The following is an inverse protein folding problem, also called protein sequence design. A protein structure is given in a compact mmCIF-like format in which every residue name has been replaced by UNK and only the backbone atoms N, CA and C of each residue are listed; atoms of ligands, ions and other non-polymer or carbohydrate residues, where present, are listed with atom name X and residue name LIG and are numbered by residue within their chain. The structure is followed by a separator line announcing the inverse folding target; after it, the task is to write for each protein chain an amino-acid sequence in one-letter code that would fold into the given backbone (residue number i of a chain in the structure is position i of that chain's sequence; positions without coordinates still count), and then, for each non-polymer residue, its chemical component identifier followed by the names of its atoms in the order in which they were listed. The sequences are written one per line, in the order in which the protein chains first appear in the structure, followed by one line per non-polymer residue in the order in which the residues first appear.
data_IF_972974175245
#
_entry.id   IF_972974175245
#
_cell.length_a   1.000
_cell.length_b   1.000
_cell.length_c   1.000
_cell.angle_alpha   90.00
_cell.angle_beta   90.00
_cell.angle_gamma   90.00
#
_symmetry.space_group_name_H-M   'P 1'
#
loop_
_entity.id
_entity.type
_entity.pdbx_description
1 polymer ?
#
# COMPACT_ATOMS: atom_id res chain seq x y z
N UNK A 1 -5.68 26.16 9.25
CA UNK A 1 -4.89 24.82 9.69
C UNK A 1 -3.38 25.28 9.18
N UNK A 2 -2.32 24.94 9.54
CA UNK A 2 -0.77 25.29 9.15
C UNK A 2 -0.53 24.51 7.79
N UNK A 3 0.10 24.88 6.80
CA UNK A 3 0.33 24.47 5.93
C UNK A 3 1.95 23.49 6.38
N UNK A 4 1.89 22.09 5.91
CA UNK A 4 2.75 21.56 6.28
C UNK A 4 3.93 21.41 5.15
N UNK A 5 4.86 21.83 5.08
CA UNK A 5 5.96 21.24 3.97
C UNK A 5 7.10 20.50 4.28
N UNK A 6 7.67 19.51 3.38
CA UNK A 6 8.44 18.83 3.17
C UNK A 6 8.90 19.00 2.04
N UNK A 7 10.01 18.44 2.02
CA UNK A 7 11.51 18.08 1.25
C UNK A 7 10.56 17.12 0.01
N UNK A 8 10.42 15.91 0.69
CA UNK A 8 9.57 15.17 -0.42
C UNK A 8 8.46 14.29 0.42
N UNK A 9 7.06 14.12 -0.11
CA UNK A 9 5.61 13.67 -0.49
C UNK A 9 5.88 12.40 -0.82
N UNK A 10 5.39 11.09 -0.54
CA UNK A 10 5.30 9.95 -1.18
C UNK A 10 4.29 9.75 -0.90
N UNK A 11 3.19 9.19 -2.06
CA UNK A 11 1.69 8.53 -1.77
C UNK A 11 1.60 7.05 -1.95
N UNK A 12 1.52 6.39 -1.09
CA UNK A 12 1.32 5.47 -0.49
C UNK A 12 2.91 4.63 -0.25
N UNK A 13 2.11 3.44 1.10
CA UNK A 13 3.46 2.75 2.00
C UNK A 13 3.32 1.55 1.53
N UNK A 14 2.94 1.51 0.40
CA UNK A 14 3.78 -0.47 0.14
C UNK A 14 4.90 -0.41 -0.53
N UNK A 15 5.29 -0.97 -0.98
CA UNK A 15 6.79 -1.90 -1.44
C UNK A 15 7.89 -0.70 -1.53
N UNK A 16 7.25 0.04 -2.47
CA UNK A 16 7.91 1.24 -3.29
C UNK A 16 8.30 2.43 -2.49
N UNK A 17 7.00 2.88 -1.25
CA UNK A 17 6.82 3.40 -0.68
C UNK A 17 7.70 2.97 0.62
N UNK A 18 7.73 2.19 1.52
CA UNK A 18 8.41 1.62 2.27
C UNK A 18 10.08 1.73 2.08
N UNK A 19 10.35 1.81 0.81
CA UNK A 19 12.03 1.91 0.23
C UNK A 19 12.40 3.06 0.42
N UNK A 20 11.96 3.81 -0.26
CA UNK A 20 11.59 5.43 -0.62
C UNK A 20 11.91 6.22 0.86
N UNK A 21 10.86 6.22 2.15
CA UNK A 21 10.91 6.05 3.29
C UNK A 21 12.45 6.17 3.93
N UNK A 22 13.02 4.82 3.98
CA UNK A 22 14.44 4.31 4.44
C UNK A 22 15.15 5.25 3.48
N UNK A 23 15.42 4.94 2.42
CA UNK A 23 16.21 5.63 1.43
C UNK A 23 16.36 7.30 1.73
N UNK A 24 15.47 8.38 1.53
CA UNK A 24 15.11 9.33 1.89
C UNK A 24 15.62 10.03 3.42
N UNK A 25 14.97 8.93 4.37
CA UNK A 25 15.62 9.10 5.89
C UNK A 25 17.11 9.27 6.12
N UNK A 26 17.60 8.25 5.81
CA UNK A 26 19.28 7.68 5.32
C UNK A 26 20.41 8.88 4.87
N UNK A 27 19.26 9.62 4.02
CA UNK A 27 19.78 10.81 3.08
C UNK A 27 19.72 12.30 3.99
N UNK A 28 18.95 11.79 5.36
CA UNK A 28 18.61 13.13 5.77
C UNK A 28 17.92 14.06 5.46
N UNK A 29 16.79 13.47 4.69
CA UNK A 29 15.46 14.62 3.74
C UNK A 29 14.32 14.54 4.65
N UNK A 30 13.56 15.51 5.08
CA UNK A 30 12.49 15.55 5.37
C UNK A 30 11.32 15.50 4.44
N UNK A 31 10.55 14.16 4.91
CA UNK A 31 9.81 13.27 4.36
C UNK A 31 8.26 13.16 5.09
N UNK A 32 7.42 12.90 4.06
CA UNK A 32 6.30 12.52 4.68
C UNK A 32 5.67 11.19 3.73
N UNK A 33 5.10 10.17 4.31
CA UNK A 33 4.53 9.21 3.43
C UNK A 33 2.58 9.45 3.76
N UNK A 34 2.20 9.24 2.24
CA UNK A 34 0.34 9.63 2.98
C UNK A 34 0.27 8.07 2.41
N UNK A 35 -0.51 7.11 3.28
CA UNK A 35 -0.87 6.26 3.02
C UNK A 35 -2.89 6.04 3.09
N UNK A 36 -3.27 5.05 2.40
CA UNK A 36 -4.72 5.50 2.23
C UNK A 36 -5.12 4.37 3.18
N UNK A 37 -4.30 3.43 3.56
CA UNK A 37 -4.71 2.43 4.23
C UNK A 37 -4.54 2.45 6.14
N UNK A 38 -4.73 2.11 7.06
CA UNK A 38 -4.78 1.72 7.90
C UNK A 38 -3.16 1.11 8.08
N UNK A 39 -2.44 0.72 7.25
CA UNK A 39 -0.98 -0.21 7.71
C UNK A 39 -0.44 -0.35 6.79
N UNK A 40 1.05 -0.22 6.48
CA UNK A 40 1.66 -1.05 5.27
C UNK A 40 1.44 -1.81 4.75
N UNK A 41 2.16 -1.83 3.44
CA UNK A 41 1.88 -3.20 2.78
C UNK A 41 1.41 -3.08 1.05
N UNK A 42 0.34 -2.21 0.83
CA UNK A 42 -0.19 -1.82 -0.43
C UNK A 42 -0.71 -2.80 -0.89
N UNK A 43 -0.15 -3.39 -2.12
CA UNK A 43 -0.93 -4.66 -2.94
C UNK A 43 -1.30 -5.66 -1.79
N UNK A 44 -0.62 -6.25 -0.72
CA UNK A 44 -0.94 -7.08 0.24
C UNK A 44 -1.55 -6.66 1.48
N UNK A 45 -2.06 -5.59 1.89
CA UNK A 45 -2.77 -4.64 2.59
C UNK A 45 -4.51 -4.93 2.01
N UNK A 46 -4.27 -4.84 0.66
CA UNK A 46 -5.17 -4.67 0.36
C UNK A 46 -6.32 -6.15 -0.20
N UNK A 47 -4.87 -6.76 -0.92
CA UNK A 47 -5.72 -8.36 -1.66
C UNK A 47 -5.32 -9.32 -0.77
N UNK A 48 -6.39 -9.45 -0.38
CA UNK A 48 -6.02 -10.62 1.30
C UNK A 48 -6.78 -11.77 0.84
N UNK A 49 -7.63 -12.00 -0.18
CA UNK A 49 -8.23 -13.00 -0.56
C UNK A 49 -7.72 -13.91 -0.32
N UNK A 50 -8.59 -15.66 -0.27
CA UNK A 50 -8.13 -16.85 0.37
C UNK A 50 -7.18 -17.21 -1.29
N UNK A 51 -5.74 -17.34 -0.79
CA UNK A 51 -4.76 -18.15 -1.56
C UNK A 51 -4.01 -17.29 -2.81
N UNK A 52 -4.45 -15.87 -1.73
CA UNK A 52 -3.27 -14.28 -2.79
C UNK A 52 -1.71 -14.81 -2.09
N UNK A 53 -1.20 -14.96 -3.38
CA UNK A 53 0.10 -15.63 -3.13
C UNK A 53 0.56 -14.42 -4.39
N UNK A 54 2.11 -14.42 -4.01
CA UNK A 54 2.93 -14.09 -4.89
C UNK A 54 3.38 -14.91 -6.29
N UNK A 55 3.87 -14.52 -7.25
CA UNK A 55 3.91 -15.48 -8.39
C UNK A 55 5.58 -14.73 -8.98
N UNK A 56 6.03 -13.97 -8.27
CA UNK A 56 7.23 -13.88 -7.98
C UNK A 56 8.39 -14.80 -6.82
N UNK A 57 9.09 -15.50 -7.07
CA UNK A 57 10.00 -16.12 -5.69
C UNK A 57 10.27 -14.94 -4.86
N UNK A 58 10.02 -15.74 -3.43
CA UNK A 58 10.14 -15.15 -1.94
C UNK A 58 11.56 -13.89 -2.02
N UNK A 59 12.32 -14.77 -1.97
CA UNK A 59 13.70 -14.35 -2.20
C UNK A 59 14.59 -12.86 -2.96
N UNK A 60 13.76 -13.22 -4.48
CA UNK A 60 13.72 -12.23 -5.21
C UNK A 60 12.65 -10.93 -4.87
N UNK A 61 11.65 -11.10 -4.24
CA UNK A 61 10.58 -10.51 -3.61
C UNK A 61 10.79 -9.63 -2.43
N UNK A 62 12.14 -9.57 -1.80
CA UNK A 62 12.69 -8.95 -0.89
C UNK A 62 13.45 -7.57 -0.88
N UNK A 63 13.40 -6.92 0.07
CA UNK A 63 14.68 -5.46 -0.29
C UNK A 63 16.23 -6.22 0.30
N UNK A 64 16.59 -5.65 -0.68
CA UNK A 64 18.22 -5.90 -0.78
C UNK A 64 19.37 -5.04 0.05
N UNK A 65 18.28 -3.78 0.21
CA UNK A 65 19.23 -2.16 1.30
C UNK A 65 20.15 -2.84 2.66
N UNK A 66 19.87 -4.24 3.34
CA UNK A 66 20.20 -4.49 4.29
C UNK A 66 20.23 -5.73 4.63
N UNK A 67 21.55 -6.48 4.19
CA UNK A 67 22.34 -7.82 4.92
C UNK A 67 21.77 -8.34 5.96
N UNK A 68 21.59 -7.44 7.30
CA UNK A 68 20.90 -7.61 8.11
C UNK A 68 19.55 -8.36 8.28
N UNK A 69 18.98 -7.28 7.30
CA UNK A 69 17.11 -7.72 6.94
C UNK A 69 17.30 -9.20 6.12
N UNK A 70 18.29 -9.10 5.10
CA UNK A 70 18.03 -10.30 4.46
C UNK A 70 18.78 -12.28 5.23
N UNK A 71 19.43 -11.26 6.30
CA UNK A 71 19.63 -12.51 7.15
C UNK A 71 18.93 -13.08 8.50
N UNK A 72 17.85 -12.03 8.99
CA UNK A 72 17.02 -11.91 9.93
C UNK A 72 15.49 -12.70 9.47
N UNK A 73 15.19 -12.36 8.49
CA UNK A 73 14.04 -12.96 7.31
C UNK A 73 14.37 -13.93 6.97
N UNK A 74 13.14 -15.52 7.34
CA UNK A 74 12.92 -16.54 6.87
C UNK A 74 11.62 -16.71 6.39
N UNK A 75 11.30 -16.58 5.02
CA UNK A 75 10.44 -17.20 4.07
C UNK A 75 9.90 -18.60 4.20
N UNK A 76 8.83 -19.13 4.67
CA UNK A 76 8.38 -20.16 4.89
C UNK A 76 8.36 -21.10 3.26
N UNK A 77 7.95 -20.53 2.55
CA UNK A 77 7.36 -20.88 1.54
C UNK A 77 8.60 -20.06 -0.19
N UNK A 78 9.07 -21.08 -1.06
CA UNK A 78 9.10 -20.19 -2.38
C UNK A 78 8.41 -19.09 -2.89
N UNK A 79 7.47 -19.53 -3.17
CA UNK A 79 6.60 -18.78 -3.22
C UNK A 79 5.40 -17.93 -2.31
N UNK A 80 5.57 -17.10 -1.49
CA UNK A 80 4.81 -16.40 -0.36
C UNK A 80 3.44 -16.07 -0.49
N UNK A 81 3.09 -16.60 0.67
CA UNK A 81 1.24 -16.16 0.59
C UNK A 81 0.85 -14.50 0.77
N UNK A 82 0.30 -14.22 0.90
CA UNK A 82 -0.33 -12.85 1.48
C UNK A 82 0.07 -12.34 2.72
N UNK A 83 -0.29 -13.40 3.80
CA UNK A 83 -0.42 -13.14 4.95
C UNK A 83 1.53 -13.08 5.46
N UNK A 84 2.28 -13.83 4.97
CA UNK A 84 3.60 -14.10 5.51
C UNK A 84 3.98 -12.50 4.80
N UNK A 85 4.01 -11.99 3.16
CA UNK A 85 4.23 -10.74 2.47
C UNK A 85 3.77 -9.66 3.54
N UNK A 86 2.31 -9.34 3.93
CA UNK A 86 2.46 -8.28 4.51
C UNK A 86 3.42 -8.56 6.02
N UNK A 87 3.44 -9.61 7.21
CA UNK A 87 4.28 -9.29 7.93
C UNK A 87 5.71 -9.09 7.66
N UNK A 88 6.08 -9.35 6.51
CA UNK A 88 7.52 -8.78 6.17
C UNK A 88 7.36 -7.31 6.06
N UNK A 89 6.23 -6.67 5.01
CA UNK A 89 6.01 -5.58 4.98
C UNK A 89 6.06 -4.77 6.33
N UNK A 90 5.13 -5.63 7.06
CA UNK A 90 5.21 -4.85 8.92
C UNK A 90 6.76 -4.72 9.37
N UNK A 91 7.25 -5.88 9.54
CA UNK A 91 8.88 -6.06 9.89
C UNK A 91 9.91 -5.26 9.47
N UNK A 92 9.70 -4.62 7.88
CA UNK A 92 10.96 -3.51 7.47
C UNK A 92 10.80 -2.58 7.99
N UNK A 93 8.72 -2.53 7.75
CA UNK A 93 8.97 -0.55 8.40
C UNK A 93 8.83 -0.47 10.45
N UNK A 94 8.83 -1.74 11.28
CA UNK A 94 8.89 -1.50 12.08
C UNK A 94 10.29 -1.36 12.24
N UNK A 95 11.35 -2.41 11.33
CA UNK A 95 12.87 -2.63 12.01
C UNK A 95 13.40 -1.03 12.03
N UNK A 96 13.05 -0.28 10.42
CA UNK A 96 13.81 0.71 10.32
C UNK A 96 12.75 1.77 10.56
N UNK A 97 12.14 1.58 11.46
CA UNK A 97 11.43 2.63 12.16
C UNK A 97 10.40 3.55 11.33
N UNK A 98 9.77 3.47 10.38
CA UNK A 98 9.76 3.79 9.11
C UNK A 98 7.73 4.95 9.88
N UNK A 99 6.88 4.05 10.66
CA UNK A 99 5.65 4.31 11.24
C UNK A 99 5.72 5.97 11.74
N UNK A 100 6.91 6.12 11.92
CA UNK A 100 6.60 7.55 13.04
C UNK A 100 6.40 8.74 11.26
N UNK A 101 7.29 8.56 9.78
CA UNK A 101 6.92 8.81 8.82
C UNK A 101 5.76 8.87 8.28
N UNK A 102 4.90 7.73 8.37
CA UNK A 102 4.07 7.10 7.36
C UNK A 102 2.29 8.16 8.45
N UNK A 103 1.71 8.42 7.47
CA UNK A 103 0.09 9.20 8.09
C UNK A 103 -0.83 8.51 7.42
N UNK A 104 -1.52 7.54 8.07
CA UNK A 104 -1.92 6.39 7.80
C UNK A 104 -3.73 7.11 7.13
N UNK A 105 -4.40 6.59 6.94
CA UNK A 105 -6.01 6.67 6.98
C UNK A 105 -5.86 8.24 5.83
N UNK A 106 -4.91 8.27 5.12
CA UNK A 106 -5.06 9.48 4.13
C UNK A 106 -5.18 9.33 3.04
N UNK A 107 -6.30 9.83 2.43
CA UNK A 107 -6.60 9.31 1.27
C UNK A 107 -6.15 11.16 0.02
N UNK A 108 -4.81 10.73 -0.92
CA UNK A 108 -4.76 11.60 -1.33
C UNK A 108 -5.68 11.93 -2.57
N UNK A 109 -6.34 13.16 -2.52
CA UNK A 109 -7.32 13.15 -3.64
C UNK A 109 -6.64 14.42 -4.49
N UNK A 110 -5.70 15.02 -4.50
CA UNK A 110 -5.15 15.63 -5.50
C UNK A 110 -3.88 16.15 -5.31
N UNK A 111 -2.71 16.27 -6.40
CA UNK A 111 -1.42 16.64 -6.23
C UNK A 111 -1.14 17.39 -7.27
N UNK A 112 -0.96 18.71 -7.11
CA UNK A 112 -1.16 19.87 -8.31
C UNK A 112 0.09 20.82 -8.01
N UNK A 113 1.27 21.23 -9.59
CA UNK A 113 2.23 21.44 -9.03
C UNK A 113 2.17 22.99 -9.39
N UNK A 114 2.48 23.41 -8.47
CA UNK A 114 2.52 25.48 -8.97
C UNK A 114 4.19 25.81 -9.38
N UNK A 115 3.97 26.56 -10.15
CA UNK A 115 5.01 26.98 -11.06
C UNK A 115 5.73 28.17 -10.23
N UNK A 116 4.74 28.68 -9.47
CA UNK A 116 4.91 29.65 -8.82
C UNK A 116 4.32 29.62 -7.62
N UNK A 117 5.14 29.06 -6.41
CA UNK A 117 6.77 29.22 -5.59
C UNK A 117 7.81 27.98 -6.17
N UNK A 118 7.24 27.09 -7.55
CA UNK A 118 7.88 26.28 -7.76
C UNK A 118 7.74 24.95 -6.27
N UNK A 119 6.59 24.58 -6.40
CA UNK A 119 6.17 23.31 -5.22
C UNK A 119 4.97 22.83 -5.78
N UNK A 120 5.19 21.37 -5.34
CA UNK A 120 3.52 20.37 -5.17
C UNK A 120 3.00 20.84 -4.15
N UNK A 121 1.46 21.11 -4.26
CA UNK A 121 0.26 21.16 -3.26
C UNK A 121 -0.62 20.03 -3.67
N UNK A 122 -0.59 19.19 -2.72
CA UNK A 122 -1.28 18.04 -2.09
C UNK A 122 -2.19 18.30 -1.49
N UNK A 123 -3.76 17.52 -1.65
CA UNK A 123 -4.93 17.72 -0.84
C UNK A 123 -5.47 16.12 -0.33
N UNK A 124 -5.97 16.05 0.64
CA UNK A 124 -6.48 15.29 1.20
C UNK A 124 -7.44 15.15 1.19
N UNK A 125 -8.83 13.75 1.32
CA UNK A 125 -9.84 13.35 1.00
C UNK A 125 -10.18 14.10 2.47
N UNK A 126 -9.71 14.26 3.60
CA UNK A 126 -10.20 15.01 4.91
C UNK A 126 -9.81 16.58 4.96
N UNK A 127 -9.47 17.17 3.87
CA UNK A 127 -9.26 18.52 3.79
C UNK A 127 -7.91 19.11 4.02
N UNK A 128 -7.00 18.04 4.38
CA UNK A 128 -5.32 18.44 4.89
C UNK A 128 -4.66 19.16 3.32
N UNK A 129 -3.73 19.61 3.53
CA UNK A 129 -2.95 20.30 3.04
C UNK A 129 -1.58 20.90 3.00
N UNK A 130 -1.19 19.91 2.43
CA UNK A 130 0.45 19.99 2.47
C UNK A 130 1.60 20.63 0.91
N UNK A 131 2.46 21.35 1.50
CA UNK A 131 3.29 21.20 0.24
C UNK A 131 4.53 20.65 -0.03
N UNK A 132 5.19 20.34 -0.75
CA UNK A 132 6.12 19.53 -1.07
C UNK A 132 7.30 19.93 -2.75
N UNK A 133 8.58 19.57 -2.46
CA UNK A 133 9.21 20.13 -3.16
C UNK A 133 9.31 18.93 -4.14
N UNK A 134 8.92 17.96 -3.69
CA UNK A 134 8.86 16.39 -4.45
C UNK A 134 8.24 15.80 -4.43
N UNK A 135 6.95 15.16 -5.49
CA UNK A 135 5.85 14.44 -4.95
C UNK A 135 6.30 13.19 -5.34
N UNK A 136 6.17 12.00 -4.96
CA UNK A 136 6.32 10.84 -5.43
C UNK A 136 5.22 9.68 -5.36
N UNK A 137 4.46 9.69 -6.55
CA UNK A 137 3.41 8.78 -6.70
C UNK A 137 3.66 6.91 -6.75
N UNK A 138 3.64 6.47 -5.13
CA UNK A 138 4.18 5.24 -4.84
C UNK A 138 3.32 4.27 -5.13
N UNK A 139 2.01 4.60 -5.87
CA UNK A 139 0.73 4.25 -5.70
C UNK A 139 0.26 2.75 -6.17
N UNK A 140 1.11 1.83 -6.83
CA UNK A 140 1.07 0.90 -7.29
C UNK A 140 0.48 0.65 -8.44
N UNK A 141 -0.07 -0.50 -8.99
CA UNK A 141 -0.40 -0.82 -10.26
C UNK A 141 -2.33 -1.50 -9.69
N UNK A 142 -2.25 -1.93 -8.73
CA UNK A 142 -3.52 -2.72 -8.15
C UNK A 142 -4.21 -1.66 -7.10
N UNK A 143 -4.32 -0.86 -7.10
CA UNK A 143 -4.66 0.16 -5.73
C UNK A 143 -5.93 0.54 -6.22
N UNK A 144 -6.75 0.82 -7.39
CA UNK A 144 -7.96 1.02 -7.60
C UNK A 144 -8.61 -0.25 -8.15
N UNK A 145 -9.60 -0.74 -7.63
CA UNK A 145 -10.50 -1.69 -7.97
C UNK A 145 -11.49 -1.40 -8.86
N UNK A 146 -11.32 -2.33 -9.75
CA UNK A 146 -12.20 -2.12 -11.09
C UNK A 146 -13.14 -2.99 -11.33
N UNK A 147 -14.64 -2.56 -10.94
CA UNK A 147 -16.04 -3.60 -11.06
C UNK A 147 -16.19 -3.73 -12.22
N UNK A 148 -16.52 -5.00 -12.35
CA UNK A 148 -16.40 -5.63 -13.68
C UNK A 148 -18.23 -5.14 -14.39
N UNK A 149 -18.25 -4.67 -15.52
CA UNK A 149 -19.55 -4.62 -16.18
C UNK A 149 -20.39 -5.96 -16.50
N UNK A 150 -20.84 -6.85 -15.50
CA UNK A 150 -21.77 -7.51 -16.15
C UNK A 150 -22.90 -7.43 -15.74
N UNK A 151 -23.46 -7.93 -16.54
CA UNK A 151 -25.24 -8.21 -16.33
C UNK A 151 -25.73 -8.55 -15.78
N UNK A 152 -26.78 -7.81 -14.75
CA UNK A 152 -27.56 -8.49 -13.68
C UNK A 152 -26.52 -8.47 -12.65
N UNK A 153 -25.27 -8.45 -12.23
CA UNK A 153 -24.65 -8.21 -10.97
C UNK A 153 -25.56 -7.59 -9.94
N UNK A 154 -26.05 -6.30 -10.17
CA UNK A 154 -26.84 -5.38 -9.21
C UNK A 154 -27.61 -6.20 -9.05
N UNK A 155 -28.43 -7.28 -9.45
CA UNK A 155 -29.82 -7.70 -9.14
C UNK A 155 -29.35 -9.05 -8.80
N UNK A 156 -28.21 -9.87 -8.44
CA UNK A 156 -27.43 -10.59 -7.49
C UNK A 156 -28.01 -11.29 -6.50
N UNK A 157 -28.96 -11.98 -5.85
CA UNK A 157 -29.51 -11.94 -4.92
C UNK A 157 -28.26 -12.24 -3.37
N UNK A 158 -26.92 -13.74 -3.84
CA UNK A 158 -26.28 -13.89 -3.06
C UNK A 158 -25.30 -12.89 -2.75
N UNK A 159 -23.84 -13.09 -2.06
CA UNK A 159 -22.81 -12.48 -1.99
C UNK A 159 -22.19 -12.16 -2.26
N UNK A 160 -21.73 -11.03 -3.21
CA UNK A 160 -20.59 -10.45 -4.45
C UNK A 160 -19.40 -9.94 -3.29
N UNK A 161 -18.47 -10.72 -3.58
CA UNK A 161 -16.38 -10.36 -3.61
C UNK A 161 -15.73 -10.26 -4.55
N UNK A 162 -14.91 -8.71 -4.49
CA UNK A 162 -14.25 -8.79 -5.30
C UNK A 162 -12.54 -8.59 -4.94
N UNK A 163 -12.31 -9.44 -5.52
CA UNK A 163 -10.49 -9.78 -4.91
C UNK A 163 -9.73 -8.82 -4.24
N UNK A 164 -9.83 -7.69 -4.96
CA UNK A 164 -9.27 -6.32 -4.80
C UNK A 164 -10.18 -5.48 -3.55
N UNK A 165 -10.95 -5.67 -3.06
CA UNK A 165 -11.70 -5.32 -2.17
C UNK A 165 -12.52 -6.72 -1.11
N UNK A 166 -11.43 -7.68 -0.85
CA UNK A 166 -11.69 -8.61 -0.02
C UNK A 166 -12.29 -8.11 1.07
N UNK A 167 -13.20 -9.16 2.43
CA UNK A 167 -13.46 -8.30 3.32
C UNK A 167 -12.14 -8.61 4.63
N UNK A 168 -12.04 -7.85 6.18
CA UNK A 168 -11.25 -8.51 6.76
C UNK A 168 -11.34 -9.05 7.67
N UNK A 169 -12.59 -9.15 7.57
CA UNK A 169 -13.47 -10.39 8.60
C UNK A 169 -13.69 -11.38 7.44
N UNK A 170 -13.57 -12.79 8.28
CA UNK A 170 -13.51 -14.16 7.32
C UNK A 170 -14.72 -14.21 6.89
N UNK A 171 -14.44 -14.97 5.83
CA UNK A 171 -15.57 -15.30 4.94
C UNK A 171 -15.82 -16.82 5.22
N UNK A 172 -16.80 -16.99 5.65
CA UNK A 172 -17.40 -18.99 5.59
C UNK A 172 -17.82 -18.85 4.00
N UNK A 173 -17.22 -20.20 3.77
CA UNK A 173 -18.19 -20.77 2.14
C UNK A 173 -18.76 -22.09 2.66
N UNK A 174 -18.78 -22.40 3.89
CA UNK A 174 -19.26 -23.99 4.34
C UNK A 174 -20.70 -23.77 3.77
N UNK A 175 -21.24 -24.75 2.90
CA UNK A 175 -22.55 -24.75 2.49
C UNK A 175 -22.61 -24.70 1.34
N UNK A 176 -21.77 -23.39 0.94
CA UNK A 176 -22.45 -22.47 0.04
C UNK A 176 -21.83 -22.86 -1.45
N UNK A 177 -22.76 -22.53 -2.60
CA UNK A 177 -22.45 -22.94 -4.02
C UNK A 177 -21.61 -21.41 -4.55
N UNK A 178 -20.40 -21.10 -4.98
CA UNK A 178 -19.15 -20.31 -5.09
C UNK A 178 -19.21 -20.45 -6.45
N UNK A 179 -19.26 -19.36 -7.41
CA UNK A 179 -18.83 -19.04 -8.76
C UNK A 179 -17.82 -18.64 -8.70
N UNK A 180 -16.39 -18.57 -9.08
CA UNK A 180 -15.74 -17.99 -9.37
C UNK A 180 -15.60 -17.19 -11.21
N UNK A 181 -15.23 -15.66 -11.28
CA UNK A 181 -15.35 -15.19 -12.41
C UNK A 181 -13.53 -14.97 -12.64
N UNK A 182 -12.89 -14.89 -13.63
CA UNK A 182 -11.84 -14.44 -14.16
C UNK A 182 -10.77 -15.75 -13.83
#
# INVERSE_FOLDING_TARGET
MSEQHFEVIVVGAGFAGLYLAHKLTTQGRTLRVLEQGSDVGGTWYWNRYPGARCDAESLAYSFSFSSELEQTWHWSERYAQQPEILSYARHVADQFQLRPLIQFNTQVTSAIWQELPCHWVIETALGERFTADFCVMATGCLSVPQRPDIPGLETFAGNFYQASQWPHEPVDFEAERVGIIG
#
